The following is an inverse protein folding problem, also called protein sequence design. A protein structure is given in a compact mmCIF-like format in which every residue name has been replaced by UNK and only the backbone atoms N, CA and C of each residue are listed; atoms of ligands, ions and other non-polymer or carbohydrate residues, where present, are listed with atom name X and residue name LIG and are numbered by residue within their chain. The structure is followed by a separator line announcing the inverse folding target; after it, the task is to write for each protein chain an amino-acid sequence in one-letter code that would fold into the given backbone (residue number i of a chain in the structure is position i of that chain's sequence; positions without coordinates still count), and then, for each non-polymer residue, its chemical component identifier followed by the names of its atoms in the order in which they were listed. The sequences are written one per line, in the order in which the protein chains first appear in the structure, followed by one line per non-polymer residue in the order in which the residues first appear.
data_IF_647515758267
#
_entry.id   IF_647515758267
#
_cell.length_a   1.000
_cell.length_b   1.000
_cell.length_c   1.000
_cell.angle_alpha   90.00
_cell.angle_beta   90.00
_cell.angle_gamma   90.00
#
_symmetry.space_group_name_H-M   'P 1'
#
loop_
_entity.id
_entity.type
_entity.pdbx_description
1 polymer ?
#
# COMPACT_ATOMS: atom_id res chain seq x y z
N UNK A 1 -15.49 -5.87 -3.42
CA UNK A 1 -16.34 -6.90 -4.19
C UNK A 1 -17.37 -6.16 -5.12
N UNK A 2 -17.90 -4.68 -5.35
CA UNK A 2 -18.58 -4.23 -6.10
C UNK A 2 -17.88 -4.06 -7.83
N UNK A 3 -16.77 -4.44 -7.97
CA UNK A 3 -16.42 -4.66 -9.40
C UNK A 3 -16.52 -5.73 -10.25
N UNK A 4 -16.67 -6.71 -9.64
CA UNK A 4 -16.71 -8.25 -10.57
C UNK A 4 -18.42 -8.31 -10.31
N UNK A 5 -19.00 -8.00 -11.37
CA UNK A 5 -20.71 -7.68 -11.98
C UNK A 5 -21.28 -9.60 -11.51
N UNK A 6 -22.42 -9.39 -11.28
CA UNK A 6 -23.21 -11.06 -11.30
C UNK A 6 -22.85 -12.21 -12.44
N UNK A 7 -21.26 -12.03 -12.56
CA UNK A 7 -20.47 -13.22 -13.34
C UNK A 7 -20.21 -14.12 -12.86
N UNK A 8 -21.16 -15.66 -12.93
CA UNK A 8 -20.53 -16.85 -12.41
C UNK A 8 -19.10 -16.96 -13.03
N UNK A 9 -18.06 -16.38 -12.06
CA UNK A 9 -16.59 -16.33 -12.72
C UNK A 9 -16.15 -18.09 -11.51
N UNK A 10 -16.15 -18.46 -12.93
CA UNK A 10 -14.89 -19.83 -11.98
C UNK A 10 -13.33 -19.63 -12.23
N UNK A 11 -13.18 -19.87 -10.76
CA UNK A 11 -11.69 -19.19 -10.56
C UNK A 11 -11.07 -20.09 -9.55
N UNK A 12 -9.69 -20.79 -9.70
CA UNK A 12 -8.76 -21.18 -8.94
C UNK A 12 -7.30 -20.58 -8.52
N UNK A 13 -7.24 -20.43 -7.35
CA UNK A 13 -6.29 -20.06 -6.49
C UNK A 13 -5.21 -20.75 -6.41
N UNK A 14 -3.71 -21.07 -6.61
CA UNK A 14 -2.91 -21.43 -6.24
C UNK A 14 -1.92 -20.89 -5.07
N UNK A 15 -1.89 -20.81 -3.88
CA UNK A 15 -0.88 -20.18 -3.18
C UNK A 15 0.49 -20.87 -2.52
N UNK A 16 1.19 -20.21 -2.53
CA UNK A 16 2.58 -20.47 -1.35
C UNK A 16 2.34 -20.29 -0.12
N UNK A 17 1.58 -21.29 0.49
CA UNK A 17 1.91 -21.01 1.99
C UNK A 17 3.00 -22.38 2.88
N UNK A 18 4.38 -21.11 2.95
CA UNK A 18 4.90 -21.61 3.96
C UNK A 18 4.79 -21.86 5.34
N UNK A 19 5.57 -22.16 6.09
CA UNK A 19 5.22 -22.24 7.69
C UNK A 19 5.70 -20.69 8.29
N UNK A 20 6.80 -19.80 7.31
CA UNK A 20 7.52 -18.84 8.09
C UNK A 20 6.63 -17.76 7.50
N UNK A 21 6.44 -17.77 6.17
CA UNK A 21 5.07 -17.03 5.48
C UNK A 21 3.72 -16.43 6.59
N UNK A 22 3.42 -17.59 6.65
CA UNK A 22 1.94 -18.27 7.45
C UNK A 22 2.53 -17.64 8.83
N UNK A 23 3.29 -17.71 9.57
CA UNK A 23 3.70 -17.11 11.04
C UNK A 23 3.99 -15.74 11.22
N UNK A 24 4.47 -15.17 10.01
CA UNK A 24 5.14 -13.73 9.64
C UNK A 24 3.67 -13.06 9.11
N UNK A 25 2.71 -13.34 8.38
CA UNK A 25 1.71 -12.89 8.33
C UNK A 25 1.77 -12.66 7.28
N UNK A 26 2.61 -12.36 6.06
CA UNK A 26 3.19 -12.66 4.61
C UNK A 26 2.45 -13.24 3.71
N UNK A 27 1.34 -14.15 4.30
CA UNK A 27 0.43 -14.97 3.49
C UNK A 27 -0.57 -15.42 4.51
N UNK A 28 -1.86 -14.87 4.25
CA UNK A 28 -3.00 -15.14 4.97
C UNK A 28 -3.71 -16.28 4.65
N UNK A 29 -4.49 -16.73 5.91
CA UNK A 29 -5.88 -18.16 5.58
C UNK A 29 -7.21 -17.21 5.03
N UNK A 30 -7.04 -16.00 5.41
CA UNK A 30 -8.29 -15.46 5.31
C UNK A 30 -8.87 -15.24 3.20
N UNK A 31 -7.57 -15.82 2.64
CA UNK A 31 -8.05 -16.01 1.15
C UNK A 31 -8.43 -16.72 1.00
N UNK A 32 -8.59 -18.26 1.91
CA UNK A 32 -8.95 -19.57 1.41
C UNK A 32 -11.11 -19.00 1.75
N UNK A 33 -10.79 -18.68 2.76
CA UNK A 33 -12.74 -17.90 3.07
C UNK A 33 -13.36 -17.10 2.05
N UNK A 34 -12.51 -16.64 1.49
CA UNK A 34 -12.54 -15.74 0.75
C UNK A 34 -12.76 -16.45 -1.20
N UNK A 35 -11.94 -17.33 -1.42
CA UNK A 35 -12.26 -18.18 -2.40
C UNK A 35 -13.60 -19.07 -2.21
N UNK A 36 -13.73 -19.99 -1.38
CA UNK A 36 -14.80 -20.79 -0.76
C UNK A 36 -16.09 -19.48 -0.83
N UNK A 37 -16.70 -18.42 -0.49
CA UNK A 37 -17.66 -17.34 -0.31
C UNK A 37 -18.10 -17.04 -2.01
N UNK A 38 -16.73 -17.30 -2.50
CA UNK A 38 -17.07 -16.82 -4.03
C UNK A 38 -16.99 -18.21 -5.02
N UNK A 39 -17.29 -19.25 -3.86
CA UNK A 39 -17.37 -21.00 -4.59
C UNK A 39 -15.84 -21.14 -5.80
N UNK A 40 -14.93 -20.38 -5.92
CA UNK A 40 -13.73 -20.44 -5.78
C UNK A 40 -12.68 -21.67 -5.67
N UNK A 41 -12.03 -22.62 -6.87
CA UNK A 41 -10.78 -23.74 -5.68
C UNK A 41 -9.90 -23.06 -5.54
N UNK A 42 -9.32 -23.32 -3.81
CA UNK A 42 -8.60 -22.98 -3.50
C UNK A 42 -7.27 -23.77 -3.10
N UNK A 43 -6.07 -23.74 -3.65
CA UNK A 43 -5.06 -25.10 -4.14
C UNK A 43 -3.68 -24.10 -3.12
N UNK A 44 -2.48 -25.01 -2.67
CA UNK A 44 -1.59 -25.17 -2.12
C UNK A 44 -0.33 -25.60 -2.93
N UNK A 45 0.54 -25.10 -2.79
CA UNK A 45 1.85 -25.18 -3.59
C UNK A 45 3.06 -25.20 -2.79
N UNK A 46 3.67 -25.94 -2.29
CA UNK A 46 4.75 -25.25 -1.04
C UNK A 46 5.85 -24.61 -2.40
N UNK A 47 6.42 -25.11 -2.98
CA UNK A 47 7.80 -24.56 -3.77
C UNK A 47 7.36 -23.23 -4.76
N UNK A 48 5.96 -22.63 -4.90
CA UNK A 48 5.25 -22.16 -5.98
C UNK A 48 5.61 -20.73 -5.59
N UNK A 49 6.62 -20.40 -6.42
CA UNK A 49 7.27 -18.89 -7.07
C UNK A 49 6.66 -17.92 -8.42
N UNK A 50 5.95 -18.51 -8.75
CA UNK A 50 5.44 -18.10 -10.15
C UNK A 50 4.41 -16.95 -9.78
N UNK A 51 4.41 -16.02 -10.22
CA UNK A 51 3.47 -15.06 -10.60
C UNK A 51 2.22 -14.80 -11.73
N UNK A 52 1.69 -14.99 -11.89
CA UNK A 52 0.44 -15.54 -13.31
C UNK A 52 -0.95 -15.45 -12.71
N UNK A 53 -1.79 -14.88 -13.94
CA UNK A 53 -2.78 -14.55 -13.78
C UNK A 53 -3.27 -14.99 -15.47
N UNK A 54 -3.82 -16.31 -15.61
CA UNK A 54 -4.21 -16.98 -16.78
C UNK A 54 -6.12 -16.67 -16.49
N UNK A 55 -6.79 -15.74 -17.58
CA UNK A 55 -8.22 -15.73 -18.14
C UNK A 55 -8.61 -16.21 -19.41
N UNK A 56 -9.80 -16.96 -19.34
CA UNK A 56 -10.39 -18.08 -20.20
C UNK A 56 -9.34 -18.70 -20.84
N UNK A 57 -8.30 -18.90 -20.45
CA UNK A 57 -7.45 -20.62 -21.71
C UNK A 57 -6.63 -19.02 -22.41
N UNK A 58 -7.14 -17.94 -22.72
CA UNK A 58 -6.53 -17.05 -23.88
C UNK A 58 -5.16 -15.73 -23.22
N UNK A 59 -5.75 -15.58 -22.27
CA UNK A 59 -5.04 -13.83 -21.85
C UNK A 59 -4.11 -14.28 -20.62
N UNK A 60 -2.59 -14.30 -20.99
CA UNK A 60 -1.96 -14.79 -19.60
C UNK A 60 -0.67 -13.77 -19.20
N UNK A 61 -1.36 -13.07 -18.01
CA UNK A 61 -0.23 -12.15 -17.17
C UNK A 61 0.57 -12.60 -16.45
N UNK A 62 2.07 -12.02 -16.65
CA UNK A 62 3.28 -12.87 -15.65
C UNK A 62 4.18 -11.67 -15.62
N UNK A 63 4.72 -11.61 -14.40
CA UNK A 63 5.38 -10.37 -13.82
C UNK A 63 6.06 -10.65 -12.49
N UNK A 64 6.75 -9.89 -11.58
CA UNK A 64 7.26 -9.28 -10.61
C UNK A 64 5.65 -9.44 -9.42
N UNK A 65 5.13 -8.77 -9.53
CA UNK A 65 3.88 -8.92 -8.63
C UNK A 65 3.00 -9.79 -7.80
N UNK A 66 3.31 -10.14 -7.13
CA UNK A 66 2.23 -11.03 -5.78
C UNK A 66 1.19 -10.57 -6.18
N UNK A 67 0.13 -11.77 -5.71
CA UNK A 67 -1.45 -11.00 -5.74
C UNK A 67 -1.40 -10.52 -3.99
N UNK A 68 -0.80 -9.61 -3.40
CA UNK A 68 -0.70 -9.14 -2.35
C UNK A 68 -1.38 -7.22 -2.68
N UNK A 69 -1.78 -6.53 -1.53
CA UNK A 69 -1.92 -5.57 -1.88
C UNK A 69 -0.70 -4.37 -2.19
N UNK A 70 0.64 -4.94 -1.42
CA UNK A 70 1.88 -4.50 -2.31
C UNK A 70 2.27 -4.55 -4.00
N UNK A 71 1.85 -5.56 -4.04
CA UNK A 71 2.30 -6.31 -5.63
C UNK A 71 1.37 -5.71 -6.26
N UNK A 72 -0.07 -5.64 -6.17
CA UNK A 72 -1.02 -5.20 -6.67
C UNK A 72 -1.20 -3.54 -6.95
N UNK A 73 -0.76 -3.16 -6.30
CA UNK A 73 -0.93 -1.94 -5.72
C UNK A 73 -2.08 -0.80 -4.98
N UNK A 74 -2.68 -1.72 -4.47
CA UNK A 74 -3.92 -1.49 -3.90
C UNK A 74 -3.99 -1.34 -2.09
N UNK A 75 -2.33 -0.90 -1.93
CA UNK A 75 -2.23 -0.21 -0.21
C UNK A 75 -1.40 0.85 -0.75
N UNK A 76 -1.22 1.95 0.08
CA UNK A 76 -0.14 3.32 0.14
C UNK A 76 1.17 2.76 -0.83
N UNK A 77 1.54 2.30 0.16
CA UNK A 77 2.96 1.98 -0.02
C UNK A 77 3.22 0.67 -0.80
N UNK A 78 3.43 0.98 -2.14
CA UNK A 78 3.12 -0.61 -3.17
C UNK A 78 4.64 -0.78 -3.73
N UNK A 79 4.69 -2.10 -4.04
CA UNK A 79 6.22 -2.34 -4.59
C UNK A 79 6.53 -1.41 -6.13
N UNK A 80 7.83 -1.65 -6.62
CA UNK A 80 7.77 -1.26 -7.62
C UNK A 80 7.83 -2.86 -8.85
N UNK A 81 6.63 -2.53 -9.12
CA UNK A 81 6.74 -4.14 -10.17
C UNK A 81 6.74 -3.71 -12.10
N UNK A 82 6.79 -4.44 -12.54
CA UNK A 82 6.78 -4.62 -13.61
C UNK A 82 6.08 -5.98 -14.44
N UNK A 83 5.34 -6.57 -15.25
CA UNK A 83 4.62 -7.33 -16.00
C UNK A 83 4.04 -7.30 -17.31
N UNK A 84 4.16 -8.42 -18.00
CA UNK A 84 3.74 -8.21 -19.45
C UNK A 84 2.14 -9.16 -19.58
N UNK A 85 1.27 -8.46 -20.00
CA UNK A 85 0.02 -9.34 -20.81
C UNK A 85 0.35 -10.11 -21.97
N UNK A 86 0.09 -11.05 -22.53
CA UNK A 86 0.55 -11.75 -23.97
C UNK A 86 -0.88 -12.62 -23.80
N UNK A 87 -1.12 -13.27 -25.18
CA UNK A 87 -1.47 -13.90 -25.11
C UNK A 87 -1.43 -15.73 -25.02
N UNK A 88 -1.86 -16.09 -24.07
CA UNK A 88 -0.99 -17.77 -23.75
C UNK A 88 -0.76 -19.04 -25.19
N UNK A 89 0.16 -19.31 -24.69
CA UNK A 89 0.53 -20.31 -25.91
C UNK A 89 -0.08 -21.87 -25.30
N UNK A 90 -0.15 -22.88 -25.89
CA UNK A 90 -0.20 -24.35 -25.45
C UNK A 90 0.55 -24.62 -24.42
N UNK A 91 1.62 -24.65 -25.33
CA UNK A 91 3.10 -25.20 -23.70
C UNK A 91 2.37 -24.05 -22.79
N UNK A 92 2.16 -22.90 -22.74
CA UNK A 92 2.10 -22.03 -21.27
C UNK A 92 0.68 -22.70 -20.43
N UNK A 93 -0.42 -23.14 -21.66
CA UNK A 93 -1.49 -23.88 -20.44
C UNK A 93 -1.45 -24.98 -20.29
N UNK A 94 -0.25 -25.86 -20.84
CA UNK A 94 0.11 -27.09 -20.40
C UNK A 94 1.13 -27.08 -18.49
N UNK A 95 1.74 -25.97 -19.03
CA UNK A 95 2.59 -26.00 -17.79
C UNK A 95 1.69 -25.12 -16.35
N UNK A 96 0.88 -24.14 -16.95
CA UNK A 96 -0.18 -23.73 -15.62
C UNK A 96 -0.93 -24.86 -14.87
N UNK A 97 -1.46 -25.73 -16.32
CA UNK A 97 -2.15 -26.89 -15.78
C UNK A 97 -1.52 -28.22 -14.96
N UNK A 98 -0.08 -28.30 -15.37
CA UNK A 98 0.91 -29.31 -14.35
C UNK A 98 0.55 -28.79 -12.94
N UNK A 99 1.26 -27.01 -12.70
CA UNK A 99 1.08 -26.38 -11.57
C UNK A 99 -0.11 -26.62 -11.04
N UNK A 100 -1.06 -26.69 -11.63
CA UNK A 100 -2.85 -26.75 -10.67
C UNK A 100 -3.05 -28.15 -10.06
N UNK A 101 -2.02 -29.17 -10.90
CA UNK A 101 -2.72 -30.66 -10.99
C UNK A 101 -1.91 -31.00 -9.51
N UNK A 102 -0.89 -30.20 -9.29
CA UNK A 102 0.52 -30.70 -8.40
C UNK A 102 -0.10 -30.20 -6.87
N UNK A 103 -0.73 -28.83 -7.40
CA UNK A 103 -1.10 -28.03 -5.98
C UNK A 103 -2.45 -28.94 -5.10
N UNK A 104 -1.70 -29.37 -4.30
CA UNK A 104 -2.70 -29.47 -2.87
C UNK A 104 -4.24 -29.29 -2.79
N UNK A 105 -5.62 -29.51 -2.75
CA UNK A 105 -6.78 -28.52 -2.70
C UNK A 105 -6.72 -28.64 -0.90
N UNK A 106 -7.27 -27.52 -0.89
CA UNK A 106 -7.15 -26.80 0.77
C UNK A 106 -8.94 -26.65 0.84
N UNK A 107 -9.24 -27.58 2.11
CA UNK A 107 -10.73 -27.51 2.60
C UNK A 107 -10.72 -27.33 4.12
N UNK A 108 -12.27 -27.38 4.74
CA UNK A 108 -12.27 -26.72 5.93
C UNK A 108 -11.35 -27.61 7.11
N UNK A 109 -10.89 -28.89 6.89
CA UNK A 109 -10.21 -29.32 7.79
C UNK A 109 -8.79 -29.14 8.34
N UNK A 110 -8.57 -28.92 7.04
CA UNK A 110 -6.90 -28.49 6.65
C UNK A 110 -6.89 -26.91 7.35
N UNK A 111 -7.41 -25.77 7.07
CA UNK A 111 -7.80 -24.70 7.57
C UNK A 111 -8.03 -24.33 9.48
N UNK A 112 -8.67 -25.59 9.61
CA UNK A 112 -8.94 -25.63 10.87
C UNK A 112 -7.82 -25.60 12.18
N UNK A 113 -7.26 -26.77 11.20
CA UNK A 113 -5.52 -27.09 11.75
C UNK A 113 -4.71 -25.79 11.89
N UNK A 114 -4.15 -25.61 10.93
CA UNK A 114 -3.54 -24.50 10.40
C UNK A 114 -4.23 -23.11 11.24
N UNK A 115 -5.30 -22.97 11.29
CA UNK A 115 -5.71 -21.89 12.60
C UNK A 115 -5.18 -22.09 14.18
N UNK A 116 -5.23 -23.30 14.41
CA UNK A 116 -5.02 -23.64 15.73
C UNK A 116 -3.96 -23.68 15.92
N UNK A 117 -3.11 -24.45 15.15
CA UNK A 117 -1.41 -23.99 14.91
C UNK A 117 -0.75 -22.77 14.94
N UNK A 118 -1.55 -21.82 13.81
CA UNK A 118 -1.35 -20.53 14.23
C UNK A 118 -1.75 -19.80 15.53
N UNK A 119 -2.57 -20.09 16.29
CA UNK A 119 -3.01 -19.57 17.90
C UNK A 119 -2.12 -20.11 18.60
N UNK A 120 -1.35 -21.51 18.44
CA UNK A 120 -0.51 -22.25 19.68
C UNK A 120 0.94 -21.46 19.09
N UNK A 121 1.23 -20.63 17.92
CA UNK A 121 2.72 -19.89 17.73
C UNK A 121 3.21 -18.90 18.71
N UNK A 122 4.42 -19.09 19.17
CA UNK A 122 4.87 -18.03 20.31
C UNK A 122 4.93 -16.73 19.33
N UNK A 123 4.34 -15.39 20.82
CA UNK A 123 4.99 -14.40 20.13
C UNK A 123 6.15 -13.92 19.51
N UNK A 124 6.28 -14.01 18.15
CA UNK A 124 7.68 -13.44 17.50
C UNK A 124 7.70 -12.22 17.85
N UNK A 125 8.36 -11.57 18.68
CA UNK A 125 9.07 -10.27 18.83
C UNK A 125 9.63 -9.85 17.42
N UNK A 126 9.08 -9.36 16.26
CA UNK A 126 10.11 -8.83 15.26
C UNK A 126 11.38 -7.99 16.04
N UNK A 127 12.63 -8.58 15.31
CA UNK A 127 13.67 -7.61 15.90
C UNK A 127 13.68 -6.09 15.22
N UNK A 128 13.92 -5.16 16.22
CA UNK A 128 13.95 -3.96 15.91
C UNK A 128 14.91 -3.75 15.03
N UNK A 129 15.07 -3.54 13.47
CA UNK A 129 16.26 -3.49 12.58
C UNK A 129 16.39 -2.12 13.26
N UNK A 130 17.85 -1.49 13.37
CA UNK A 130 17.59 -0.36 13.08
C UNK A 130 17.90 0.64 11.79
N UNK A 131 17.67 1.77 11.98
CA UNK A 131 17.36 2.35 10.68
C UNK A 131 19.42 2.75 9.91
N UNK A 132 18.90 2.53 8.65
CA UNK A 132 20.57 2.62 7.91
C UNK A 132 20.72 4.01 8.13
N UNK A 133 22.26 4.14 7.89
CA UNK A 133 22.89 5.32 8.72
C UNK A 133 22.82 5.93 7.23
N UNK A 134 22.60 7.43 8.05
CA UNK A 134 21.91 8.82 7.15
C UNK A 134 22.61 8.67 5.80
N UNK A 135 23.71 8.86 5.32
CA UNK A 135 24.33 8.50 4.17
C UNK A 135 23.81 7.67 3.06
N UNK A 136 22.84 6.66 3.20
CA UNK A 136 22.87 5.12 2.79
C UNK A 136 21.37 5.82 2.60
N UNK A 137 20.51 6.45 3.86
CA UNK A 137 19.16 6.80 3.72
C UNK A 137 19.45 7.89 2.54
N UNK A 138 19.92 8.88 2.24
CA UNK A 138 20.12 10.44 1.39
C UNK A 138 20.35 9.62 0.34
N UNK A 139 21.43 8.45 0.10
CA UNK A 139 21.13 7.99 -1.08
C UNK A 139 20.50 6.88 -1.57
N UNK A 140 19.39 6.37 -0.68
CA UNK A 140 18.60 5.56 -1.29
C UNK A 140 17.04 6.58 -1.31
N UNK A 141 17.72 7.92 -1.14
CA UNK A 141 16.12 8.83 -1.54
C UNK A 141 15.11 8.86 -2.53
N UNK A 142 14.57 8.30 -2.98
CA UNK A 142 13.48 8.05 -4.12
C UNK A 142 13.59 9.49 -4.91
N UNK A 143 13.78 9.34 -6.30
CA UNK A 143 13.61 10.40 -7.12
C UNK A 143 12.54 10.63 -7.72
N UNK A 144 11.43 10.32 -6.92
CA UNK A 144 10.11 10.73 -7.28
C UNK A 144 9.64 11.78 -7.76
N UNK A 145 9.14 11.91 -9.10
CA UNK A 145 8.52 13.16 -9.81
C UNK A 145 6.95 12.37 -9.62
N UNK A 146 6.63 11.28 -9.40
CA UNK A 146 5.04 10.72 -9.70
C UNK A 146 4.77 10.67 -8.35
N UNK A 147 3.10 11.16 -7.56
CA UNK A 147 2.73 10.60 -6.83
C UNK A 147 1.55 9.79 -7.52
N UNK A 148 0.52 9.56 -6.29
CA UNK A 148 -0.68 8.45 -6.20
C UNK A 148 -1.66 8.95 -5.11
N UNK A 149 -2.91 9.13 -5.52
CA UNK A 149 -3.56 9.32 -4.37
C UNK A 149 -3.62 8.84 -2.85
N UNK A 150 -3.28 7.51 -3.03
CA UNK A 150 -2.67 6.60 -2.04
C UNK A 150 -1.15 6.94 -1.30
N UNK A 151 -0.74 8.01 -1.79
CA UNK A 151 0.33 8.35 -0.89
C UNK A 151 0.34 9.76 0.00
N UNK A 152 -1.03 10.36 -0.34
CA UNK A 152 -1.38 11.51 0.95
C UNK A 152 -2.48 10.55 1.96
N UNK A 153 -2.28 11.55 3.27
CA UNK A 153 -3.11 10.70 3.98
C UNK A 153 -4.65 11.16 3.98
N UNK A 154 -5.24 10.30 4.00
CA UNK A 154 -6.73 10.64 3.95
C UNK A 154 -7.87 11.27 4.84
N UNK A 155 -7.09 11.02 6.14
CA UNK A 155 -8.01 11.99 7.38
C UNK A 155 -7.16 13.21 7.66
N UNK A 156 -8.49 14.08 8.33
CA UNK A 156 -6.69 15.24 9.29
C UNK A 156 -6.60 14.23 10.34
N UNK A 157 -5.37 15.08 10.62
CA UNK A 157 -4.40 14.19 11.92
C UNK A 157 -4.90 14.00 13.39
N UNK A 158 -6.10 15.09 13.93
CA UNK A 158 -7.25 14.50 14.74
C UNK A 158 -7.90 13.86 14.71
N UNK A 159 -8.70 13.61 14.19
CA UNK A 159 -9.48 12.52 13.11
C UNK A 159 -8.29 11.21 13.68
N UNK A 160 -7.77 10.95 12.94
CA UNK A 160 -6.83 10.37 13.16
C UNK A 160 -6.43 9.15 14.39
N UNK A 161 -6.08 10.67 15.21
CA UNK A 161 -5.88 10.19 16.53
C UNK A 161 -6.78 10.27 17.72
N UNK A 162 -7.74 10.72 17.08
CA UNK A 162 -8.92 10.39 17.94
C UNK A 162 -10.16 9.41 17.77
N UNK A 163 -9.05 8.99 16.50
CA UNK A 163 -9.95 7.47 16.15
C UNK A 163 -9.53 6.05 15.27
N UNK A 164 -8.22 6.31 16.21
CA UNK A 164 -7.59 4.80 15.53
C UNK A 164 -7.61 3.56 15.94
N UNK A 165 -9.14 3.11 16.39
CA UNK A 165 -9.69 1.85 17.56
C UNK A 165 -10.37 1.69 15.74
N UNK A 166 -10.88 2.74 15.06
CA UNK A 166 -11.81 2.93 14.17
C UNK A 166 -11.51 1.61 12.99
N UNK A 167 -12.10 1.04 12.47
CA UNK A 167 -12.28 -0.02 11.62
C UNK A 167 -12.74 0.42 9.95
N UNK A 168 -12.44 2.32 9.50
CA UNK A 168 -12.62 2.72 9.34
C UNK A 168 -11.63 3.35 7.92
N UNK A 169 -12.01 2.96 6.26
CA UNK A 169 -10.90 2.82 5.00
C UNK A 169 -9.95 4.10 5.36
N UNK A 170 -10.37 5.15 5.87
CA UNK A 170 -9.21 6.31 5.28
C UNK A 170 -8.26 6.13 7.05
N UNK A 171 -8.69 5.72 7.75
CA UNK A 171 -8.21 5.13 9.11
C UNK A 171 -7.32 4.17 8.70
N UNK A 172 -7.78 3.04 8.36
CA UNK A 172 -7.01 1.81 7.74
C UNK A 172 -5.78 2.17 6.92
N UNK A 173 -6.22 2.66 5.79
CA UNK A 173 -5.52 3.61 5.00
C UNK A 173 -4.25 4.70 5.70
N UNK A 174 -4.21 5.31 6.33
CA UNK A 174 -3.21 6.29 6.83
C UNK A 174 -2.16 5.42 7.79
N UNK A 175 -2.97 4.58 8.76
CA UNK A 175 -1.58 3.70 9.45
C UNK A 175 -1.22 3.09 8.68
N UNK A 176 -1.29 2.25 7.96
CA UNK A 176 -0.62 1.37 6.71
C UNK A 176 0.24 2.54 5.89
N UNK A 177 -0.33 3.59 5.38
CA UNK A 177 0.47 4.81 4.78
C UNK A 177 1.67 4.84 5.60
N UNK A 178 1.73 5.20 6.64
CA UNK A 178 3.12 5.40 8.19
C UNK A 178 3.29 4.17 8.74
N UNK A 179 2.87 3.00 8.47
CA UNK A 179 3.45 2.01 8.97
C UNK A 179 3.35 1.60 10.64
N UNK A 180 2.13 1.79 10.57
CA UNK A 180 1.13 2.21 12.05
C UNK A 180 0.41 1.11 12.49
N UNK A 181 0.47 0.45 11.73
CA UNK A 181 -0.85 -0.53 12.13
C UNK A 181 -0.76 -1.40 13.30
N UNK A 182 0.54 -1.53 14.17
CA UNK A 182 1.07 -2.36 15.31
C UNK A 182 1.07 -1.51 16.55
N UNK A 183 0.68 0.00 16.76
CA UNK A 183 1.58 1.18 17.51
C UNK A 183 0.78 1.61 18.73
N UNK A 184 1.48 1.20 19.37
CA UNK A 184 0.51 1.39 20.60
C UNK A 184 -0.41 3.19 20.45
N UNK A 185 -1.41 3.10 21.35
CA UNK A 185 -2.28 4.78 21.00
C UNK A 185 -1.14 5.51 21.80
N UNK A 186 -0.16 5.31 23.25
CA UNK A 186 0.48 6.28 24.08
C UNK A 186 1.75 6.65 22.96
N UNK A 187 2.02 5.56 21.88
CA UNK A 187 3.36 6.41 21.29
C UNK A 187 3.13 7.01 19.94
N UNK A 188 1.92 6.78 19.29
CA UNK A 188 1.20 6.75 17.80
C UNK A 188 2.04 8.35 17.75
N UNK A 189 1.46 9.39 18.23
CA UNK A 189 1.47 10.70 17.84
C UNK A 189 2.75 10.87 17.43
N UNK A 190 3.97 10.36 18.24
CA UNK A 190 5.49 10.26 17.90
C UNK A 190 6.28 9.78 16.87
N UNK A 191 5.08 8.39 16.57
CA UNK A 191 5.66 7.36 15.91
C UNK A 191 5.15 8.05 14.15
N UNK A 192 4.23 8.75 13.87
CA UNK A 192 3.22 9.03 13.23
C UNK A 192 4.16 10.61 13.19
N UNK A 193 4.63 11.38 13.83
CA UNK A 193 5.27 12.41 13.46
C UNK A 193 6.88 11.88 12.76
N UNK A 194 7.38 10.90 13.24
CA UNK A 194 8.89 10.40 12.27
C UNK A 194 8.18 9.89 10.96
N UNK A 195 7.12 8.93 11.18
CA UNK A 195 6.60 8.17 9.95
C UNK A 195 6.54 9.79 8.84
N UNK A 196 5.24 10.55 9.35
CA UNK A 196 5.55 11.80 8.49
C UNK A 196 6.50 12.61 7.82
N UNK A 197 6.98 12.50 8.43
CA UNK A 197 8.44 13.55 8.21
C UNK A 197 9.32 12.59 6.75
N UNK A 198 9.28 11.18 7.41
CA UNK A 198 10.12 10.56 6.05
C UNK A 198 9.00 9.90 4.62
N UNK A 199 7.46 10.03 5.08
CA UNK A 199 7.41 9.82 3.95
C UNK A 199 7.31 10.51 2.58
N UNK A 200 6.44 9.75 1.96
CA UNK A 200 7.13 10.10 0.22
C UNK A 200 6.39 11.30 -0.21
N UNK A 201 5.20 11.73 0.28
CA UNK A 201 4.65 13.13 0.43
C UNK A 201 4.94 13.98 0.93
N UNK A 202 5.92 14.11 1.97
CA UNK A 202 6.53 14.74 2.51
C UNK A 202 7.78 15.75 1.86
N UNK A 203 8.72 14.39 1.69
CA UNK A 203 10.00 14.53 0.83
C UNK A 203 9.66 15.27 -0.65
N UNK A 204 8.71 14.74 -1.48
CA UNK A 204 8.17 15.07 -2.52
C UNK A 204 7.84 16.79 -2.27
N UNK A 205 6.96 17.19 -1.26
CA UNK A 205 7.04 18.35 -0.87
C UNK A 205 8.02 19.31 -1.02
N UNK A 206 8.89 18.63 0.08
CA UNK A 206 10.20 19.44 0.66
C UNK A 206 10.72 19.85 -1.38
N UNK A 207 11.30 18.48 -1.83
CA UNK A 207 12.03 18.96 -3.19
C UNK A 207 10.93 20.33 -4.17
N UNK A 208 9.75 20.13 -4.17
CA UNK A 208 8.87 21.60 -4.86
C UNK A 208 8.91 22.57 -4.64
N UNK A 209 9.24 22.50 -2.72
CA UNK A 209 9.57 23.78 -2.38
C UNK A 209 11.21 24.73 -2.62
N UNK A 210 11.99 23.45 -2.62
CA UNK A 210 13.28 23.69 -3.12
C UNK A 210 13.56 24.14 -4.65
N UNK A 211 12.63 24.11 -5.31
CA UNK A 211 12.56 24.37 -7.15
C UNK A 211 12.21 25.57 -7.30
N UNK A 212 11.02 25.67 -6.20
CA UNK A 212 10.58 27.06 -6.60
C UNK A 212 11.50 28.18 -6.16
N UNK A 213 11.64 29.55 -6.76
CA UNK A 213 12.66 30.31 -6.99
C UNK A 213 12.95 31.26 -5.58
N UNK A 214 11.68 31.16 -4.73
CA UNK A 214 11.33 31.92 -3.66
C UNK A 214 11.35 30.95 -2.39
N UNK A 215 11.58 29.46 -2.87
CA UNK A 215 11.48 28.37 -2.33
C UNK A 215 10.18 28.17 -1.30
N UNK A 216 8.90 28.84 -1.89
CA UNK A 216 7.84 29.38 -1.32
C UNK A 216 6.81 28.43 -2.48
N UNK A 217 5.55 28.35 -1.89
CA UNK A 217 4.25 27.93 -2.32
C UNK A 217 3.08 27.75 -2.16
N UNK A 218 1.72 28.76 -2.72
CA UNK A 218 0.83 29.01 -2.83
C UNK A 218 -0.28 27.83 -2.61
N UNK A 219 -0.99 27.99 -2.04
CA UNK A 219 -2.46 26.91 -1.96
C UNK A 219 -2.64 26.59 -3.29
N UNK A 220 -3.20 27.33 -4.54
CA UNK A 220 -3.40 27.39 -5.49
C UNK A 220 -2.74 26.77 -6.39
N UNK A 221 -1.33 27.30 -6.37
CA UNK A 221 0.08 26.60 -7.11
C UNK A 221 0.24 24.85 -6.29
N UNK A 222 -0.08 24.87 -4.93
CA UNK A 222 0.86 23.90 -4.87
C UNK A 222 -0.48 22.06 -5.15
N UNK A 223 -1.79 22.83 -5.70
CA UNK A 223 -2.97 22.24 -6.34
C UNK A 223 -2.71 21.69 -7.24
N UNK A 224 -2.19 22.79 -8.18
CA UNK A 224 -2.06 22.34 -9.59
C UNK A 224 -0.74 21.08 -9.57
N UNK A 225 0.25 21.39 -8.86
CA UNK A 225 1.97 20.78 -9.01
C UNK A 225 1.70 19.47 -8.59
N UNK A 226 -0.02 19.20 -7.45
CA UNK A 226 -0.08 17.87 -6.99
C UNK A 226 -0.58 17.11 -8.38
N UNK A 227 -1.77 18.12 -8.54
CA UNK A 227 -2.58 17.18 -9.72
C UNK A 227 -1.92 16.65 -11.24
N UNK A 228 -0.94 17.66 -11.65
CA UNK A 228 -0.35 17.57 -12.41
C UNK A 228 1.27 16.35 -12.17
N UNK A 229 1.51 15.97 -11.00
CA UNK A 229 1.81 15.16 -10.40
C UNK A 229 1.07 14.02 -10.19
N UNK A 230 0.21 13.89 -9.94
CA UNK A 230 -0.93 12.42 -10.21
C UNK A 230 -0.51 11.90 -11.13
N UNK A 231 -0.32 10.26 -11.02
CA UNK A 231 -0.09 9.42 -12.22
C UNK A 231 -1.66 8.17 -12.15
N UNK A 232 -2.54 8.30 -11.25
CA UNK A 232 -3.92 7.95 -11.51
C UNK A 232 -4.46 7.65 -12.18
N UNK A 233 -4.89 6.82 -12.23
CA UNK A 233 -5.81 6.44 -14.14
C UNK A 233 -7.40 5.94 -13.96
N UNK A 234 -8.43 6.79 -13.42
CA UNK A 234 -8.61 8.09 -13.86
C UNK A 234 -8.00 8.93 -12.94
N UNK A 235 -7.60 10.05 -13.38
CA UNK A 235 -6.83 10.83 -12.36
C UNK A 235 -8.15 11.51 -11.64
N UNK A 236 -8.08 11.62 -10.00
CA UNK A 236 -8.40 12.55 -9.77
C UNK A 236 -9.53 14.10 -9.92
N UNK A 237 -11.10 14.41 -9.31
CA UNK A 237 -11.15 15.57 -9.72
C UNK A 237 -10.55 16.51 -9.30
N UNK A 238 -10.33 17.76 -9.76
CA UNK A 238 -9.11 18.95 -8.84
C UNK A 238 -9.61 19.15 -7.19
N UNK A 239 -10.99 19.26 -7.17
CA UNK A 239 -12.01 19.09 -5.41
C UNK A 239 -11.31 18.08 -4.86
N UNK A 240 -11.10 16.98 -5.21
CA UNK A 240 -10.42 15.54 -4.80
C UNK A 240 -8.64 15.84 -4.22
N UNK A 241 -8.20 16.55 -4.88
CA UNK A 241 -6.81 17.09 -4.71
C UNK A 241 -6.61 18.10 -3.97
N UNK A 242 -7.53 19.07 -3.89
CA UNK A 242 -7.88 19.86 -2.60
C UNK A 242 -7.68 19.29 -1.04
N UNK A 243 -8.83 18.38 -1.34
CA UNK A 243 -8.86 17.62 0.10
C UNK A 243 -7.98 17.25 0.69
N UNK A 244 -6.90 16.01 -0.24
CA UNK A 244 -5.57 15.63 0.12
C UNK A 244 -4.45 16.63 0.38
N UNK A 245 -4.95 17.73 -0.35
CA UNK A 245 -4.24 18.97 0.01
C UNK A 245 -4.35 19.65 1.73
N UNK A 246 -5.40 19.58 1.86
CA UNK A 246 -5.63 20.14 2.93
C UNK A 246 -5.34 19.15 3.90
N UNK A 247 -5.61 17.70 3.72
CA UNK A 247 -5.01 17.00 5.27
C UNK A 247 -3.82 17.13 5.15
N UNK A 248 -2.73 16.86 4.16
CA UNK A 248 -1.37 17.46 4.08
C UNK A 248 -1.34 18.43 5.08
N UNK A 249 -1.73 20.08 4.75
CA UNK A 249 -1.26 21.03 5.29
C UNK A 249 -2.01 20.84 7.26
N UNK A 250 -2.89 20.36 7.42
CA UNK A 250 -3.21 19.80 8.92
C UNK A 250 -2.15 19.06 9.41
N UNK A 251 -1.42 17.75 8.70
CA UNK A 251 0.07 17.51 9.33
C UNK A 251 0.51 18.27 9.32
N UNK A 252 1.26 19.24 8.57
CA UNK A 252 2.18 20.39 8.79
C UNK A 252 1.47 21.03 9.85
N UNK A 253 0.48 21.36 9.91
CA UNK A 253 0.40 22.82 11.04
C UNK A 253 0.76 22.31 12.47
N UNK A 254 0.08 21.13 12.31
CA UNK A 254 -0.12 20.15 13.78
C UNK A 254 1.47 20.04 14.28
N UNK A 255 2.11 19.13 13.21
CA UNK A 255 3.70 18.61 13.15
C UNK A 255 4.43 19.98 13.73
N UNK A 256 4.70 21.02 13.10
CA UNK A 256 5.56 22.05 12.74
C UNK A 256 7.02 21.82 12.57
N UNK A 257 6.87 20.96 11.13
CA UNK A 257 8.10 20.53 10.71
C UNK A 257 9.40 22.01 11.08
N UNK A 258 10.64 21.81 11.47
CA UNK A 258 11.41 22.96 11.80
C UNK A 258 12.10 23.84 10.30
N UNK A 259 12.03 22.81 9.08
CA UNK A 259 12.62 23.73 8.41
C UNK A 259 11.21 23.88 7.59
N UNK A 260 9.74 23.74 7.93
CA UNK A 260 9.02 24.53 7.21
C UNK A 260 8.12 25.45 8.28
N UNK A 261 7.50 26.59 7.13
CA UNK A 261 6.64 27.59 7.76
C UNK A 261 5.35 27.36 6.96
N UNK A 262 4.63 27.28 7.99
CA UNK A 262 3.27 27.41 6.95
C UNK A 262 2.24 28.85 7.38
N UNK A 263 2.24 29.86 6.83
CA UNK A 263 1.26 30.77 6.85
C UNK A 263 0.45 31.44 6.12
N UNK A 264 -0.34 32.04 6.03
CA UNK A 264 -1.25 32.80 5.48
C UNK A 264 -1.31 34.49 5.12
N UNK A 265 -0.12 34.70 4.57
CA UNK A 265 -0.38 36.21 3.58
C UNK A 265 -1.55 36.17 2.52
N UNK A 266 -2.00 37.48 2.64
CA UNK A 266 -3.45 37.74 1.63
C UNK A 266 -3.81 36.86 1.57
N UNK A 267 -4.37 36.55 2.76
CA UNK A 267 -5.67 35.30 2.67
C UNK A 267 -5.52 33.80 1.97
N UNK A 268 -4.34 33.47 1.30
CA UNK A 268 -3.90 32.95 0.80
C UNK A 268 -2.83 32.08 1.46
N UNK A 269 -3.29 30.50 2.00
CA UNK A 269 -2.10 29.68 2.60
C UNK A 269 -1.10 29.11 1.68
N UNK A 270 0.03 29.49 2.70
CA UNK A 270 1.30 29.45 1.76
C UNK A 270 2.25 28.95 2.71
N UNK A 271 3.52 27.67 2.39
CA UNK A 271 3.93 26.76 2.70
C UNK A 271 5.23 27.57 2.12
N UNK A 272 6.64 27.70 3.10
CA UNK A 272 7.47 28.26 2.64
C UNK A 272 8.95 27.19 3.38
N UNK A 273 9.98 27.18 3.03
CA UNK A 273 11.43 26.41 3.38
C UNK A 273 11.69 27.75 4.32
N UNK A 274 12.77 27.45 5.32
CA UNK A 274 13.26 28.19 6.39
C UNK A 274 14.72 27.99 5.67
N UNK A 275 15.41 29.39 5.95
CA UNK A 275 16.96 29.58 5.46
C UNK A 275 17.34 28.80 6.55
#
# INVERSE_FOLDING_TARGET
KEKIGEKDIKCTIVARWDKGDLAQGSSDLECYYLAKENGWTFKVLKDLHAKVMLVDDDILFVGSPNLTGRGMSLVPVANQEIGIKVQALEEDLKIINQLIDDAALVNDAIIKELEEWKKNLPKIEKPKIPNFPQIVNDSFKEKFNKLWVNNFPWSNIQYLLENVDKKEDNIIHDLDLFGLTNVSKKDLEKELNESFLQSKIFNWLIKKLEAEENKEIYFGRLSSIIHDGLVDDPKPYRQDVKLLQANLYDYIKYFKPVNIICDQPNFSERLSLKD
#
